data_IF_149100297763
#
_entry.id   IF_149100297763
#
_cell.length_a   1.000
_cell.length_b   1.000
_cell.length_c   1.000
_cell.angle_alpha   90.00
_cell.angle_beta   90.00
_cell.angle_gamma   90.00
#
_symmetry.space_group_name_H-M   'P 1'
#
loop_
_entity.id
_entity.type
_entity.pdbx_description
1 polymer ?
#
# COMPACT_ATOMS: atom_id res chain seq x y z
N UNK A 1 4.76 18.94 12.29
CA UNK A 1 5.92 18.24 11.45
C UNK A 1 5.42 17.73 10.43
N UNK A 2 5.47 17.52 8.79
CA UNK A 2 5.45 16.30 7.61
C UNK A 2 6.30 15.23 9.03
N UNK A 3 5.51 13.72 9.09
CA UNK A 3 6.35 12.15 9.33
C UNK A 3 7.12 12.09 8.32
N UNK A 4 7.05 11.97 7.09
CA UNK A 4 8.01 11.48 5.74
C UNK A 4 9.09 12.71 5.71
N UNK A 5 10.38 11.67 5.85
CA UNK A 5 11.45 12.60 5.53
C UNK A 5 10.86 13.73 3.93
N UNK A 6 11.86 14.20 3.98
CA UNK A 6 11.74 15.36 2.53
C UNK A 6 12.87 13.83 1.56
N UNK A 7 13.83 13.57 2.11
CA UNK A 7 14.59 12.77 1.01
C UNK A 7 13.66 11.18 1.07
N UNK A 8 13.38 10.73 -0.15
CA UNK A 8 12.97 9.17 -0.71
C UNK A 8 13.87 8.55 -1.81
N UNK A 9 14.05 7.34 -1.76
CA UNK A 9 14.41 6.85 -3.11
C UNK A 9 13.12 6.46 -3.75
N UNK A 10 13.31 6.96 -5.44
CA UNK A 10 12.30 6.14 -6.12
C UNK A 10 12.40 5.20 -6.37
N UNK A 11 11.90 4.19 -6.30
CA UNK A 11 11.73 2.25 -6.66
C UNK A 11 11.18 2.28 -7.76
N UNK A 12 10.44 3.34 -8.83
CA UNK A 12 10.41 3.31 -10.43
C UNK A 12 8.49 2.91 -10.38
N UNK A 13 8.07 2.87 -11.37
CA UNK A 13 6.46 3.19 -11.47
C UNK A 13 6.27 1.68 -12.19
N UNK A 14 4.80 1.30 -11.86
CA UNK A 14 4.38 0.38 -12.40
C UNK A 14 3.45 1.07 -14.06
N UNK A 15 3.31 0.53 -14.50
CA UNK A 15 2.49 0.80 -15.86
C UNK A 15 0.99 -0.10 -16.21
N UNK A 16 0.06 0.60 -17.09
CA UNK A 16 -1.18 -0.22 -17.70
C UNK A 16 -0.26 -0.86 -19.07
N UNK A 17 -1.71 -1.45 -19.63
CA UNK A 17 -1.56 -2.28 -20.97
C UNK A 17 -1.59 -0.89 -22.06
N UNK A 18 -1.60 0.56 -21.94
CA UNK A 18 -1.55 1.37 -22.38
C UNK A 18 -0.26 2.47 -21.93
N UNK A 19 0.36 2.17 -21.46
CA UNK A 19 1.64 3.24 -20.77
C UNK A 19 1.54 4.62 -19.89
N UNK A 20 0.11 4.06 -19.00
CA UNK A 20 -0.08 4.81 -17.76
C UNK A 20 0.24 4.92 -16.86
N UNK A 21 0.89 5.29 -15.74
CA UNK A 21 1.42 4.63 -14.66
C UNK A 21 -0.04 4.40 -13.82
N UNK A 22 -0.10 3.26 -13.16
CA UNK A 22 -0.85 2.64 -12.20
C UNK A 22 -0.75 3.00 -10.71
N UNK A 23 1.01 2.86 -11.01
CA UNK A 23 1.72 3.10 -9.28
C UNK A 23 3.12 2.99 -9.25
N UNK A 24 3.36 4.20 -8.20
CA UNK A 24 5.14 4.40 -8.14
C UNK A 24 4.99 4.03 -6.80
N UNK A 25 6.83 3.79 -6.73
CA UNK A 25 7.26 3.50 -5.52
C UNK A 25 8.10 4.31 -4.75
N UNK A 26 7.65 4.40 -3.74
CA UNK A 26 9.44 5.26 -2.74
C UNK A 26 9.47 4.56 -1.78
N UNK A 27 10.64 4.37 -1.34
CA UNK A 27 11.17 4.25 0.14
C UNK A 27 11.75 5.48 0.90
N UNK A 28 11.34 5.65 2.19
CA UNK A 28 11.67 6.34 2.89
C UNK A 28 12.53 5.29 3.80
N UNK A 29 14.31 5.51 4.45
CA UNK A 29 14.80 4.82 4.72
C UNK A 29 14.96 5.44 5.86
N UNK A 30 15.07 6.28 6.18
CA UNK A 30 14.51 6.62 8.17
C UNK A 30 13.54 6.36 8.64
N UNK A 31 12.70 5.86 7.72
CA UNK A 31 11.42 5.09 8.43
C UNK A 31 11.37 3.68 8.38
N UNK A 32 12.35 3.29 7.12
CA UNK A 32 12.15 2.05 6.31
C UNK A 32 10.89 1.65 5.94
N UNK A 33 10.02 3.05 6.23
CA UNK A 33 9.00 2.79 4.71
C UNK A 33 8.58 2.76 3.01
N UNK A 34 7.79 1.70 2.67
CA UNK A 34 7.57 1.46 1.57
C UNK A 34 5.87 2.47 1.18
N UNK A 35 5.96 3.57 0.53
CA UNK A 35 4.72 4.27 -0.26
C UNK A 35 4.72 3.63 -1.29
N UNK A 36 3.49 3.45 -1.65
CA UNK A 36 2.49 2.94 -2.53
C UNK A 36 2.05 4.04 -3.03
N UNK A 37 1.94 4.83 -4.35
CA UNK A 37 0.77 6.26 -4.68
C UNK A 37 0.46 5.17 -5.53
N UNK A 38 -0.91 5.27 -5.74
CA UNK A 38 -1.17 4.28 -6.60
C UNK A 38 -2.32 5.32 -7.62
N UNK A 39 -2.41 5.06 -9.03
CA UNK A 39 -3.26 5.91 -10.18
C UNK A 39 -3.87 5.60 -11.00
N UNK A 40 -4.37 6.10 -11.90
CA UNK A 40 -5.39 5.70 -12.29
C UNK A 40 -6.86 4.64 -12.79
N UNK A 41 -7.45 3.93 -13.71
CA UNK A 41 -8.61 3.08 -13.27
C UNK A 41 -8.38 1.86 -13.03
N UNK A 42 -8.17 1.18 -12.17
CA UNK A 42 -7.40 0.17 -11.45
C UNK A 42 -8.34 -1.21 -11.59
N UNK A 43 -8.24 -2.00 -12.28
CA UNK A 43 -9.09 -3.53 -12.33
C UNK A 43 -7.93 -4.82 -11.50
N UNK A 44 -8.95 -5.85 -10.93
CA UNK A 44 -8.15 -7.01 -10.05
C UNK A 44 -7.12 -7.04 -10.74
N UNK A 45 -6.67 -7.24 -12.12
CA UNK A 45 -5.38 -7.59 -13.12
C UNK A 45 -4.47 -6.63 -12.44
N UNK A 46 -4.67 -5.20 -12.57
CA UNK A 46 -3.32 -4.29 -12.51
C UNK A 46 -3.07 -4.58 -10.74
N UNK A 47 -4.27 -4.51 -9.70
CA UNK A 47 -3.66 -4.65 -8.93
C UNK A 47 -2.48 -5.52 -8.23
N UNK A 48 -2.89 -6.73 -8.69
CA UNK A 48 -2.32 -7.91 -8.93
C UNK A 48 -0.77 -7.55 -9.35
N UNK A 49 -0.81 -7.07 -10.94
CA UNK A 49 0.64 -6.44 -10.89
C UNK A 49 1.12 -6.17 -10.20
N UNK A 50 0.73 -4.60 -9.55
CA UNK A 50 1.62 -4.09 -8.59
C UNK A 50 1.88 -4.11 -7.54
N UNK A 51 0.89 -5.08 -6.38
CA UNK A 51 1.64 -5.99 -5.37
C UNK A 51 2.18 -6.81 -5.80
N UNK A 52 2.35 -7.63 -6.60
CA UNK A 52 3.68 -8.52 -6.89
C UNK A 52 4.98 -7.37 -7.62
N UNK A 53 4.95 -6.50 -7.80
CA UNK A 53 5.89 -5.84 -8.01
C UNK A 53 6.33 -5.07 -6.89
N UNK A 54 5.41 -4.51 -5.43
CA UNK A 54 5.92 -4.12 -4.25
C UNK A 54 6.68 -5.63 -4.05
N UNK A 55 5.74 -6.94 -3.71
CA UNK A 55 6.80 -7.68 -2.74
C UNK A 55 7.90 -8.17 -3.14
N UNK A 56 7.90 -7.78 -4.18
CA UNK A 56 9.68 -8.22 -5.23
C UNK A 56 10.64 -6.84 -4.07
N UNK A 57 9.70 -5.50 -4.02
CA UNK A 57 10.72 -4.49 -3.35
C UNK A 57 11.06 -5.08 -1.91
N UNK A 58 9.73 -5.60 -1.29
CA UNK A 58 9.30 -6.38 0.70
C UNK A 58 10.48 -7.31 0.67
N UNK A 59 10.72 -8.37 -0.52
CA UNK A 59 11.71 -8.85 -0.80
C UNK A 59 13.09 -8.63 -0.42
N UNK A 60 13.49 -7.60 -1.01
CA UNK A 60 14.92 -6.92 -1.24
C UNK A 60 15.43 -5.91 0.07
N UNK A 61 14.33 -5.16 0.41
CA UNK A 61 14.63 -4.11 1.22
C UNK A 61 14.10 -4.43 2.98
N UNK A 62 13.37 -5.66 3.07
CA UNK A 62 12.50 -6.17 4.02
C UNK A 62 11.56 -4.54 4.82
N UNK A 63 10.81 -4.12 4.20
CA UNK A 63 10.36 -3.03 4.41
C UNK A 63 9.28 -3.26 5.66
N UNK A 64 9.41 -2.59 6.86
CA UNK A 64 8.37 -2.94 8.26
C UNK A 64 6.95 -2.35 8.14
N UNK A 65 6.90 -1.04 7.31
CA UNK A 65 5.76 -0.37 7.14
C UNK A 65 5.31 -0.18 6.02
N UNK A 66 3.90 0.50 5.08
CA UNK A 66 3.73 -0.19 4.15
C UNK A 66 2.68 1.60 4.21
N UNK A 67 2.83 2.41 3.58
CA UNK A 67 1.42 3.57 2.97
C UNK A 67 0.99 3.60 1.73
N UNK A 68 -0.07 2.31 2.12
CA UNK A 68 -1.07 2.17 0.45
C UNK A 68 -1.91 3.94 0.28
N UNK A 69 -1.34 4.65 -0.71
CA UNK A 69 -1.95 5.45 -1.08
C UNK A 69 -2.87 5.57 -2.28
N UNK A 70 -4.16 5.18 -2.48
CA UNK A 70 -5.30 5.47 -3.26
C UNK A 70 -5.98 6.30 -3.35
N UNK A 71 -5.72 7.86 -3.46
CA UNK A 71 -6.03 8.92 -3.78
C UNK A 71 -5.91 9.25 -5.08
N UNK A 72 -5.53 8.95 -6.05
CA UNK A 72 -5.52 8.76 -7.17
C UNK A 72 -5.73 8.29 -8.13
N UNK A 73 -6.75 6.61 -7.29
CA UNK A 73 -7.07 6.00 -8.12
C UNK A 73 -8.31 5.82 -7.99
N UNK A 74 -8.91 5.06 -9.49
CA UNK A 74 -10.63 4.60 -9.46
C UNK A 74 -10.63 3.24 -9.84
N UNK A 75 -11.95 2.73 -9.86
CA UNK A 75 -12.01 1.62 -10.67
C UNK A 75 -12.42 0.58 -9.58
N UNK A 76 -12.93 -0.37 -10.18
CA UNK A 76 -13.33 -1.81 -9.29
C UNK A 76 -12.20 -3.22 -9.51
N UNK A 77 -11.74 -3.12 -8.41
CA UNK A 77 -10.87 -3.94 -7.62
C UNK A 77 -11.17 -5.21 -7.42
N UNK A 78 -12.15 -5.81 -7.17
CA UNK A 78 -12.66 -6.63 -5.93
C UNK A 78 -12.33 -7.94 -6.73
N UNK A 79 -11.79 -8.46 -7.85
CA UNK A 79 -11.38 -9.58 -8.10
C UNK A 79 -9.67 -9.99 -7.77
N UNK A 80 -9.02 -8.83 -7.35
CA UNK A 80 -8.01 -8.81 -6.78
C UNK A 80 -7.65 -9.40 -5.07
N UNK A 81 -9.13 -9.43 -4.48
CA UNK A 81 -9.16 -9.27 -3.04
C UNK A 81 -8.88 -10.84 -2.33
N UNK A 82 -9.25 -12.19 -3.59
CA UNK A 82 -8.80 -13.69 -3.24
C UNK A 82 -6.95 -13.55 -2.91
N UNK A 83 -6.96 -13.34 -4.19
CA UNK A 83 -5.01 -13.19 -4.32
C UNK A 83 -4.21 -12.01 -3.53
N UNK A 84 -4.94 -11.57 -2.88
CA UNK A 84 -4.80 -10.46 -1.92
C UNK A 84 -4.16 -11.07 -0.40
N UNK A 85 -5.51 -11.46 -0.32
CA UNK A 85 -5.73 -12.40 1.17
C UNK A 85 -4.62 -13.82 1.05
N UNK A 86 -4.79 -14.45 0.40
CA UNK A 86 -4.40 -15.35 -0.01
C UNK A 86 -2.79 -15.83 -0.01
N UNK A 87 -2.07 -14.68 -1.31
CA UNK A 87 -1.22 -15.35 -1.56
C UNK A 87 -0.31 -13.99 -0.89
N UNK A 88 -0.95 -12.58 -1.48
CA UNK A 88 0.23 -11.09 -1.27
C UNK A 88 0.35 -11.67 0.61
N UNK A 89 -0.70 -11.36 1.15
CA UNK A 89 -0.53 -10.94 3.06
C UNK A 89 0.34 -11.98 3.74
N UNK A 90 -0.05 -13.53 3.03
CA UNK A 90 1.23 -14.44 4.06
C UNK A 90 2.42 -13.93 3.57
N UNK A 91 2.95 -13.70 2.51
CA UNK A 91 4.22 -13.21 1.93
C UNK A 91 4.63 -11.91 2.33
N UNK A 92 3.81 -10.90 2.44
CA UNK A 92 4.19 -9.56 3.00
C UNK A 92 4.51 -9.58 4.61
N UNK A 93 3.93 -10.49 5.20
CA UNK A 93 4.17 -10.58 6.72
C UNK A 93 5.22 -11.20 6.80
N UNK A 94 5.44 -12.66 6.06
CA UNK A 94 7.42 -13.15 6.25
C UNK A 94 8.05 -12.58 5.46
N UNK A 95 7.62 -11.24 4.80
CA UNK A 95 8.93 -10.60 4.50
C UNK A 95 9.48 -9.49 5.61
N UNK A 96 8.04 -9.30 6.47
CA UNK A 96 8.67 -8.45 8.22
C UNK A 96 7.66 -7.22 7.71
N UNK A 97 6.79 -7.27 6.87
CA UNK A 97 6.07 -6.26 7.21
C UNK A 97 5.19 -6.34 8.76
N UNK A 98 5.01 -5.20 9.22
CA UNK A 98 4.28 -4.58 10.46
C UNK A 98 3.58 -4.00 10.48
N UNK A 99 3.16 -3.09 10.11
CA UNK A 99 1.77 -1.82 9.75
C UNK A 99 1.48 -1.68 8.41
N UNK A 100 0.27 -1.21 8.15
CA UNK A 100 0.07 -1.06 6.92
C UNK A 100 -1.20 0.07 7.00
N UNK A 101 -0.65 1.39 6.43
CA UNK A 101 -1.98 2.05 6.51
C UNK A 101 -2.02 2.54 5.13
N UNK A 102 -3.68 2.31 5.10
CA UNK A 102 -4.24 2.71 3.73
C UNK A 102 -5.76 3.95 3.18
N UNK A 103 -4.81 4.72 2.37
CA UNK A 103 -5.67 5.95 2.10
C UNK A 103 -6.85 5.60 1.26
N UNK A 104 -7.75 5.69 1.28
CA UNK A 104 -8.95 5.67 0.85
C UNK A 104 -9.17 6.37 -0.87
N UNK A 105 -9.42 5.55 -1.92
CA UNK A 105 -9.69 6.65 -2.74
C UNK A 105 -10.81 7.46 -2.80
N UNK A 106 -11.59 8.84 -3.59
CA UNK A 106 -12.82 9.06 -3.60
C UNK A 106 -13.61 8.86 -4.22
N UNK A 107 -13.88 7.66 -4.32
CA UNK A 107 -14.22 6.62 -4.96
C UNK A 107 -15.37 6.13 -4.09
N UNK A 108 -16.59 6.12 -3.44
CA UNK A 108 -17.19 5.44 -2.74
C UNK A 108 -17.16 3.95 -3.10
N UNK A 109 -17.65 3.15 -4.52
CA UNK A 109 -17.31 2.10 -4.50
C UNK A 109 -16.24 1.67 -3.99
N UNK A 110 -15.12 1.73 -4.26
CA UNK A 110 -13.97 1.25 -3.62
C UNK A 110 -13.69 1.01 -1.93
N UNK A 111 -14.78 1.80 -1.26
CA UNK A 111 -14.50 1.95 0.19
C UNK A 111 -15.13 0.33 0.55
N UNK A 112 -15.90 -0.25 0.43
CA UNK A 112 -16.62 -1.49 1.10
C UNK A 112 -15.34 -2.56 0.88
N UNK A 113 -15.05 -2.61 -0.72
CA UNK A 113 -14.13 -3.35 -0.90
C UNK A 113 -12.71 -3.46 -0.09
N UNK A 114 -12.20 -1.83 -0.09
CA UNK A 114 -11.31 -1.94 1.06
C UNK A 114 -11.12 -2.47 2.51
N UNK A 115 -12.08 -1.94 3.20
CA UNK A 115 -12.77 -2.22 4.35
C UNK A 115 -13.13 -3.69 5.28
N UNK A 116 -13.18 -4.53 3.74
CA UNK A 116 -13.30 -6.09 3.94
C UNK A 116 -11.54 -6.38 3.69
N UNK A 117 -11.08 -5.80 2.97
CA UNK A 117 -9.73 -5.95 2.76
C UNK A 117 -9.16 -5.99 4.10
N UNK A 118 -9.34 -4.65 5.06
CA UNK A 118 -8.83 -3.72 5.75
C UNK A 118 -8.62 -4.92 7.42
N UNK A 119 -10.17 -5.47 7.54
CA UNK A 119 -10.40 -6.36 8.29
C UNK A 119 -9.77 -7.68 8.24
N UNK A 120 -9.49 -8.25 7.07
CA UNK A 120 -8.89 -9.59 6.88
C UNK A 120 -7.25 -9.33 7.56
N UNK A 121 -6.82 -8.48 6.90
CA UNK A 121 -5.18 -7.78 7.14
C UNK A 121 -5.14 -7.62 8.75
N UNK A 122 -5.94 -6.97 9.38
CA UNK A 122 -6.02 -6.36 10.83
C UNK A 122 -5.75 -7.55 12.03
N UNK A 123 -6.09 -9.22 11.18
CA UNK A 123 -6.10 -10.03 11.87
C UNK A 123 -4.86 -10.47 12.47
N UNK A 124 -3.72 -10.14 11.24
CA UNK A 124 -2.33 -10.32 11.26
C UNK A 124 -1.30 -9.28 12.08
N UNK A 125 -1.86 -8.11 11.45
CA UNK A 125 -0.93 -7.00 11.56
C UNK A 125 -2.02 -5.72 12.18
N UNK A 126 -1.14 -4.46 13.22
CA UNK A 126 -2.11 -3.01 12.91
C UNK A 126 -2.74 -2.83 11.15
N UNK A 127 -3.48 -2.52 11.33
CA UNK A 127 -4.03 -1.62 10.03
C UNK A 127 -5.10 -0.67 10.67
N UNK A 128 -4.88 0.80 9.35
CA UNK A 128 -5.56 1.59 9.86
C UNK A 128 -6.03 2.17 8.35
N UNK A 129 -7.63 2.73 8.41
CA UNK A 129 -7.71 3.29 7.30
C UNK A 129 -7.86 4.64 7.46
N UNK A 130 -7.49 5.18 6.33
CA UNK A 130 -7.65 7.08 6.47
C UNK A 130 -8.23 7.54 4.99
N UNK A 131 -8.73 9.02 5.59
CA UNK A 131 -8.85 9.65 3.96
C UNK A 131 -7.73 10.40 3.69
N UNK A 132 -6.89 10.55 4.25
CA UNK A 132 -5.52 11.50 3.94
C UNK A 132 -4.22 10.80 4.56
N UNK A 133 -3.17 11.40 3.59
CA UNK A 133 -1.81 10.93 3.59
C UNK A 133 -1.49 11.70 5.04
N UNK A 134 -1.13 12.82 4.95
CA UNK A 134 -0.79 13.23 6.52
C UNK A 134 -1.32 12.55 7.98
N UNK A 135 -2.75 12.10 8.01
CA UNK A 135 -2.93 11.46 8.71
C UNK A 135 -2.40 9.74 8.86
N UNK A 136 -2.29 9.37 8.01
CA UNK A 136 -1.83 7.85 7.75
C UNK A 136 -0.32 7.78 7.99
N UNK A 137 0.27 8.84 7.47
CA UNK A 137 1.57 8.64 7.97
C UNK A 137 2.45 9.21 9.38
N UNK A 138 1.61 9.74 10.27
CA UNK A 138 1.46 10.17 11.59
C UNK A 138 1.19 8.92 12.62
N UNK A 139 -0.17 7.93 12.00
CA UNK A 139 -0.33 7.09 12.44
C UNK A 139 1.40 6.26 12.72
N UNK A 140 1.66 5.68 10.90
CA UNK A 140 2.67 4.60 10.86
C UNK A 140 4.08 5.41 11.71
N UNK A 141 3.97 6.51 12.13
CA UNK A 141 4.96 7.22 12.88
C UNK A 141 4.92 6.79 14.75
N UNK A 142 3.68 6.55 14.60
CA UNK A 142 3.40 5.86 16.47
C UNK A 142 3.66 4.26 16.01
N UNK A 143 3.44 3.80 15.40
CA UNK A 143 4.23 2.03 14.52
C UNK A 143 5.86 2.12 14.79
N UNK A 144 6.24 3.39 13.83
CA UNK A 144 7.62 3.05 13.59
C UNK A 144 8.32 2.76 15.62
N UNK A 145 7.84 3.62 16.09
CA UNK A 145 8.18 4.47 17.36
C UNK A 145 8.00 2.75 18.43
N UNK A 146 6.89 2.46 18.33
CA UNK A 146 6.25 1.28 19.07
C UNK A 146 7.35 -0.07 19.05
N UNK A 147 8.16 -0.17 17.96
CA UNK A 147 8.35 -1.13 17.61
C UNK A 147 9.78 -1.45 17.84
#
# INVERSE_FOLDING_TARGET
MPFLSTTYADLGSVFDEQENIIASFRHYPNEQLLYISWSGNLTGPEVIKVATAALKLEKQYHFPLLLNDKTHATGEWADALPWLEYEWLPAAVEEGLRAFAYVFSPDLASHLISAEFSEKIGQHMPVHLFYDVPSASQWLQQQFEAA
#
